data_IF_515998508320
#
_entry.id   IF_515998508320
#
_cell.length_a   1.000
_cell.length_b   1.000
_cell.length_c   1.000
_cell.angle_alpha   90.00
_cell.angle_beta   90.00
_cell.angle_gamma   90.00
#
_symmetry.space_group_name_H-M   'P 1'
#
loop_
_entity.id
_entity.type
_entity.pdbx_description
1 polymer ?
#
# COMPACT_ATOMS: atom_id res chain seq x y z
N UNK A 1 -20.35 0.19 10.85
CA UNK A 1 -18.87 0.50 10.04
C UNK A 1 -17.67 0.18 10.74
N UNK A 2 -17.02 -0.53 10.42
CA UNK A 2 -15.68 -0.85 11.25
C UNK A 2 -15.03 0.69 11.27
N UNK A 3 -14.44 0.46 12.65
CA UNK A 3 -13.19 1.39 12.65
C UNK A 3 -12.14 1.40 12.00
N UNK A 4 -11.75 2.14 10.91
CA UNK A 4 -10.76 1.41 10.14
C UNK A 4 -8.86 2.40 11.28
N UNK A 5 -9.42 3.09 12.10
CA UNK A 5 -8.36 3.52 13.06
C UNK A 5 -7.24 2.21 13.03
N UNK A 6 -7.41 1.14 13.44
CA UNK A 6 -6.98 -0.08 13.44
C UNK A 6 -5.89 -0.20 11.71
N UNK A 7 -6.70 -0.53 10.95
CA UNK A 7 -6.26 -0.95 9.75
C UNK A 7 -5.30 0.56 9.09
N UNK A 8 -5.30 1.79 8.66
CA UNK A 8 -4.40 2.14 8.53
C UNK A 8 -3.45 2.33 8.87
N UNK A 9 -3.51 2.17 10.01
CA UNK A 9 -1.59 1.30 10.81
C UNK A 9 -1.17 0.55 10.64
N UNK A 10 -1.72 -0.52 10.21
CA UNK A 10 -1.73 -1.95 9.80
C UNK A 10 -0.87 -1.70 8.09
N UNK A 11 -1.42 -0.71 7.64
CA UNK A 11 -1.27 -0.32 6.26
C UNK A 11 -0.13 0.49 5.87
N UNK A 12 0.30 1.41 7.51
CA UNK A 12 0.96 2.13 7.51
C UNK A 12 2.53 1.64 7.77
N UNK A 13 2.15 0.58 8.76
CA UNK A 13 3.65 -0.27 9.65
C UNK A 13 3.72 -1.38 8.13
N UNK A 14 2.77 -2.18 7.25
CA UNK A 14 3.41 -2.90 6.47
C UNK A 14 4.09 -1.84 5.09
N UNK A 15 3.65 -0.69 4.77
CA UNK A 15 3.73 0.12 3.98
C UNK A 15 5.47 0.66 4.82
N UNK A 16 5.84 1.21 5.98
CA UNK A 16 7.15 1.24 6.54
C UNK A 16 7.88 0.43 6.20
N UNK A 17 7.51 -1.12 6.94
CA UNK A 17 8.01 -2.35 6.81
C UNK A 17 8.87 -2.57 5.26
N UNK A 18 8.17 -2.16 4.54
CA UNK A 18 8.18 -2.28 2.90
C UNK A 18 8.89 -1.46 2.48
N UNK A 19 8.97 0.11 3.20
CA UNK A 19 9.91 1.21 2.52
C UNK A 19 11.22 0.71 2.84
N UNK A 20 11.21 0.10 3.97
CA UNK A 20 12.17 -0.19 4.32
C UNK A 20 12.95 -1.55 4.10
N UNK A 21 12.67 -2.41 3.48
CA UNK A 21 13.23 -3.25 2.37
C UNK A 21 13.34 -2.73 0.87
N UNK A 22 12.93 -2.07 0.66
CA UNK A 22 13.02 -1.62 -0.92
C UNK A 22 13.88 -0.68 -1.17
N UNK A 23 15.40 -1.73 -0.55
CA UNK A 23 16.48 -1.48 -0.73
C UNK A 23 17.36 -1.03 -2.08
N UNK A 24 16.90 -2.19 -3.14
CA UNK A 24 17.85 -2.35 -4.20
C UNK A 24 17.05 -2.17 -5.50
N UNK A 25 15.57 -2.07 -5.64
CA UNK A 25 14.68 -1.96 -6.91
C UNK A 25 13.66 -1.21 -7.59
N UNK A 26 13.40 -0.12 -6.08
CA UNK A 26 12.67 0.75 -6.40
C UNK A 26 13.61 2.17 -6.19
N UNK A 27 13.84 3.24 -7.04
CA UNK A 27 14.63 4.66 -7.06
C UNK A 27 13.81 4.86 -5.61
N UNK A 28 14.97 6.28 -5.06
CA UNK A 28 14.36 6.96 -3.82
C UNK A 28 12.88 7.81 -4.17
N UNK A 29 12.88 8.28 -5.75
CA UNK A 29 12.01 8.93 -6.19
C UNK A 29 10.27 8.83 -5.87
N UNK A 30 10.32 7.15 -6.46
CA UNK A 30 9.61 5.90 -6.28
C UNK A 30 8.87 6.08 -5.19
N UNK A 31 9.77 5.81 -3.70
CA UNK A 31 9.47 5.57 -2.54
C UNK A 31 8.55 6.75 -2.08
N UNK A 32 9.25 8.11 -2.14
CA UNK A 32 8.60 9.24 -2.12
C UNK A 32 7.24 9.58 -2.64
N UNK A 33 7.13 9.28 -4.06
CA UNK A 33 5.87 9.04 -4.36
C UNK A 33 4.61 8.38 -3.76
N UNK A 34 5.13 7.30 -3.72
CA UNK A 34 4.31 6.19 -3.00
C UNK A 34 3.83 6.57 -1.75
N UNK A 35 4.92 7.22 -0.79
CA UNK A 35 4.64 7.72 0.56
C UNK A 35 3.95 8.81 0.58
N UNK A 36 3.89 10.17 -0.92
CA UNK A 36 3.24 11.25 -0.93
C UNK A 36 1.73 10.52 -1.10
N UNK A 37 1.28 9.77 -2.04
CA UNK A 37 -0.02 9.12 -2.53
C UNK A 37 -0.78 8.33 -1.47
N UNK A 38 0.27 7.95 -0.19
CA UNK A 38 -0.65 7.05 0.55
C UNK A 38 -1.12 7.81 1.45
N UNK A 39 -0.16 8.73 1.86
CA UNK A 39 -0.72 10.14 3.09
C UNK A 39 -1.64 10.68 2.27
N UNK A 40 -2.13 11.08 1.40
CA UNK A 40 -3.34 11.55 0.96
C UNK A 40 -4.54 10.98 0.30
N UNK A 41 -4.38 9.31 -0.18
CA UNK A 41 -4.98 8.75 0.04
C UNK A 41 -6.54 8.44 0.55
N UNK A 42 -7.30 8.75 -0.10
CA UNK A 42 -9.20 8.27 0.50
C UNK A 42 -9.19 6.50 0.55
N UNK A 43 -9.94 6.04 1.39
CA UNK A 43 -10.10 4.18 1.09
C UNK A 43 -10.07 3.58 -0.06
N UNK A 44 -10.68 4.44 -1.14
CA UNK A 44 -10.59 3.40 -2.16
C UNK A 44 -9.00 3.62 -2.94
N UNK A 45 -8.77 5.03 -3.36
CA UNK A 45 -7.35 5.34 -3.47
C UNK A 45 -6.45 4.16 -2.97
N UNK A 46 -6.49 4.25 -1.50
CA UNK A 46 -5.77 3.62 -0.86
C UNK A 46 -5.21 1.94 -1.50
N UNK A 47 -6.88 1.47 -1.91
CA UNK A 47 -6.85 -0.46 -2.20
C UNK A 47 -5.95 0.08 -3.77
N UNK A 48 -6.37 1.36 -4.60
CA UNK A 48 -5.50 1.27 -5.86
C UNK A 48 -4.52 1.12 -5.62
N UNK A 49 -3.87 2.18 -4.95
CA UNK A 49 -2.72 2.04 -4.47
C UNK A 49 -1.65 0.11 -3.88
N UNK A 50 -2.66 -0.42 -2.97
CA UNK A 50 -2.24 -1.72 -2.52
C UNK A 50 -2.01 -2.47 -3.82
N UNK A 51 -3.02 -2.57 -4.92
CA UNK A 51 -2.59 -3.48 -5.89
C UNK A 51 -1.89 -2.69 -7.17
N UNK A 52 -1.28 -1.35 -6.88
CA UNK A 52 -0.30 -1.32 -7.96
C UNK A 52 0.62 -1.53 -7.26
N UNK A 53 1.21 -1.62 -5.82
CA UNK A 53 2.38 -2.12 -5.04
C UNK A 53 2.42 -3.67 -4.61
N UNK A 54 1.00 -4.46 -5.27
CA UNK A 54 1.33 -5.89 -4.88
C UNK A 54 2.05 -6.00 -6.62
N UNK A 55 1.41 -5.60 -7.91
CA UNK A 55 1.79 -5.94 -8.90
C UNK A 55 3.60 -5.47 -8.93
N UNK A 56 3.96 -4.54 -8.62
CA UNK A 56 5.03 -4.34 -8.69
C UNK A 56 5.90 -5.07 -7.91
N UNK A 57 5.45 -5.88 -6.35
CA UNK A 57 6.56 -6.61 -5.89
C UNK A 57 6.11 -8.03 -6.88
N UNK A 58 4.76 -8.58 -7.89
CA UNK A 58 5.86 -9.43 -8.74
C UNK A 58 6.24 -9.48 -9.86
N UNK A 59 6.97 -7.59 -10.03
CA UNK A 59 7.81 -7.80 -11.45
C UNK A 59 8.58 -7.46 -10.78
N UNK A 60 9.35 -7.44 -9.33
CA UNK A 60 10.65 -7.47 -8.60
C UNK A 60 10.80 -8.83 -8.34
N UNK A 61 9.87 -10.45 -8.19
CA UNK A 61 10.18 -11.41 -7.67
C UNK A 61 10.27 -12.00 -9.47
N UNK A 62 9.70 -11.68 -10.35
CA UNK A 62 10.01 -12.40 -11.42
C UNK A 62 11.76 -11.77 -12.11
N UNK A 63 11.60 -10.38 -11.83
CA UNK A 63 13.28 -10.13 -12.17
C UNK A 63 14.25 -10.89 -11.62
N UNK A 64 14.26 -10.82 -10.18
CA UNK A 64 14.64 -11.25 -9.58
C UNK A 64 15.37 -13.16 -9.47
N UNK A 65 13.87 -13.92 -9.58
CA UNK A 65 14.00 -15.55 -10.30
C UNK A 65 14.59 -15.43 -11.61
N UNK A 66 14.45 -14.36 -12.47
CA UNK A 66 15.35 -14.38 -13.84
C UNK A 66 16.89 -14.15 -14.12
N UNK A 67 17.23 -13.56 -12.37
CA UNK A 67 18.55 -13.31 -12.61
C UNK A 67 19.49 -14.35 -11.42
N UNK A 68 18.33 -15.55 -11.24
CA UNK A 68 19.00 -16.74 -10.27
C UNK A 68 18.99 -16.13 -8.95
N UNK A 69 18.59 -15.10 -8.30
CA UNK A 69 18.25 -14.75 -7.13
C UNK A 69 17.56 -14.81 -6.40
N UNK A 70 17.33 -16.42 -6.08
CA UNK A 70 16.47 -16.95 -5.74
C UNK A 70 15.80 -16.48 -4.05
N UNK A 71 16.46 -16.43 -3.73
CA UNK A 71 15.96 -16.09 -1.81
C UNK A 71 15.28 -14.45 -1.61
N UNK A 72 15.98 -13.35 -2.93
CA UNK A 72 14.97 -12.21 -2.99
C UNK A 72 14.05 -12.54 -4.24
N UNK A 73 14.18 -13.04 -4.84
CA UNK A 73 12.30 -13.37 -5.38
C UNK A 73 11.55 -14.09 -4.61
N UNK A 74 11.94 -15.04 -3.62
CA UNK A 74 10.84 -15.53 -2.60
C UNK A 74 10.24 -13.89 -1.29
N UNK A 75 11.79 -13.00 -0.80
CA UNK A 75 11.56 -11.89 -0.19
C UNK A 75 10.44 -11.18 -1.03
N UNK A 76 10.16 -11.15 -2.34
CA UNK A 76 9.42 -10.01 -3.03
C UNK A 76 8.16 -10.84 -3.09
N UNK A 77 8.04 -12.38 -3.27
CA UNK A 77 6.98 -12.78 -3.43
C UNK A 77 6.03 -13.08 -1.79
N UNK A 78 7.00 -12.77 -0.57
CA UNK A 78 6.49 -12.34 0.29
C UNK A 78 5.76 -11.41 0.77
N UNK A 79 6.57 -10.46 0.02
CA UNK A 79 6.24 -9.07 -0.03
C UNK A 79 4.65 -8.81 -0.93
N UNK A 80 4.24 -9.29 -1.23
CA UNK A 80 3.41 -9.49 -2.32
C UNK A 80 2.08 -10.19 -1.73
N UNK A 81 2.56 -11.35 -0.81
CA UNK A 81 1.52 -11.69 0.44
C UNK A 81 1.10 -10.53 1.86
N UNK A 82 2.15 -9.97 1.73
CA UNK A 82 1.56 -8.98 2.45
C UNK A 82 0.56 -8.28 1.92
N UNK A 83 0.83 -7.65 0.65
CA UNK A 83 -0.34 -6.44 -0.05
C UNK A 83 -1.46 -7.74 0.19
N UNK A 84 -1.81 -8.42 -0.27
CA UNK A 84 -2.93 -9.31 -0.55
C UNK A 84 -3.66 -9.51 0.63
N UNK A 85 -2.89 -9.84 1.71
CA UNK A 85 -3.41 -10.14 2.99
C UNK A 85 -3.97 -8.71 3.75
N UNK A 86 -3.32 -7.63 3.51
CA UNK A 86 -4.21 -6.13 3.57
C UNK A 86 -5.59 -5.81 2.85
N UNK A 87 -5.62 -6.59 1.06
CA UNK A 87 -6.59 -6.46 0.79
C UNK A 87 -7.65 -7.97 1.08
N UNK A 88 -7.53 -8.61 1.58
CA UNK A 88 -8.61 -9.42 2.27
C UNK A 88 -8.92 -9.27 3.56
N UNK A 89 -8.56 -8.57 4.39
CA UNK A 89 -8.67 -8.02 5.79
C UNK A 89 -9.56 -6.76 5.46
N UNK A 90 -9.14 -6.28 4.45
CA UNK A 90 -9.99 -4.71 3.78
C UNK A 90 -11.85 -5.58 4.14
N UNK A 91 -11.78 -6.05 3.52
CA UNK A 91 -13.15 -6.60 3.12
C UNK A 91 -14.57 -6.69 3.87
N UNK A 92 -15.53 -5.91 3.46
CA UNK A 92 -16.82 -6.08 4.16
C UNK A 92 -17.71 -7.00 4.14
N UNK A 93 -17.94 -8.03 4.92
CA UNK A 93 -18.65 -9.46 4.97
C UNK A 93 -20.07 -8.70 4.84
N UNK A 94 -20.80 -7.50 4.89
CA UNK A 94 -22.02 -7.18 4.92
C UNK A 94 -22.35 -7.23 3.19
N UNK A 95 -21.73 -6.99 2.40
CA UNK A 95 -22.28 -7.38 1.14
C UNK A 95 -21.29 -8.52 0.65
N UNK A 96 -22.51 -9.32 -0.33
CA UNK A 96 -22.17 -10.47 -1.29
C UNK A 96 -21.39 -10.26 -1.89
N UNK A 97 -20.35 -9.67 -2.55
CA UNK A 97 -19.66 -9.37 -3.37
C UNK A 97 -18.50 -8.94 -2.42
N UNK A 98 -18.10 -9.71 -0.80
CA UNK A 98 -16.81 -9.61 -0.34
C UNK A 98 -16.97 -11.15 -0.01
N UNK A 99 -17.61 -11.91 -0.59
CA UNK A 99 -17.36 -13.29 -0.94
C UNK A 99 -16.80 -13.71 -1.99
N UNK A 100 -16.65 -13.08 -3.18
CA UNK A 100 -16.54 -13.19 -4.21
C UNK A 100 -15.32 -12.82 -4.50
N UNK A 101 -14.84 -11.56 -3.95
CA UNK A 101 -13.65 -10.95 -3.59
C UNK A 101 -12.34 -12.03 -3.25
N UNK A 102 -12.67 -12.64 -1.85
CA UNK A 102 -12.08 -13.61 -1.12
C UNK A 102 -12.11 -14.58 -1.69
N UNK A 103 -12.72 -15.26 -2.75
CA UNK A 103 -12.32 -16.66 -3.57
C UNK A 103 -11.26 -15.91 -4.32
N UNK A 104 -11.38 -15.20 -5.29
CA UNK A 104 -9.90 -14.73 -6.26
C UNK A 104 -8.78 -14.37 -5.32
N UNK A 105 -8.94 -13.57 -4.15
CA UNK A 105 -7.80 -13.32 -3.29
C UNK A 105 -7.00 -14.62 -2.65
N UNK A 106 -8.02 -15.37 -2.32
CA UNK A 106 -7.41 -17.17 -2.50
C UNK A 106 -6.43 -17.95 -3.11
N UNK A 107 -7.36 -17.65 -4.61
CA UNK A 107 -6.96 -17.97 -5.44
C UNK A 107 -5.34 -17.27 -5.74
N UNK A 108 -4.83 -16.85 -5.47
CA UNK A 108 -3.65 -15.50 -5.59
C UNK A 108 -2.86 -16.08 -4.90
N UNK A 109 -3.39 -15.61 -3.45
CA UNK A 109 -2.78 -16.21 -2.33
C UNK A 109 -1.76 -18.06 -2.15
N UNK A 110 -2.88 -18.65 -2.68
CA UNK A 110 -2.38 -20.03 -3.07
C UNK A 110 -1.23 -19.59 -3.91
N UNK A 111 -1.44 -19.55 -5.47
CA UNK A 111 -0.15 -19.26 -6.43
C UNK A 111 0.91 -18.45 -5.94
N UNK A 112 0.98 -16.96 -4.73
CA UNK A 112 2.35 -16.78 -3.99
C UNK A 112 3.02 -17.94 -3.44
N UNK A 113 2.16 -18.93 -2.70
CA UNK A 113 2.47 -20.00 -2.31
C UNK A 113 3.48 -20.90 -2.64
N UNK A 114 2.79 -21.29 -4.30
CA UNK A 114 3.42 -22.09 -4.50
C UNK A 114 5.09 -21.57 -5.45
N UNK A 115 4.64 -20.15 -5.74
CA UNK A 115 5.80 -19.66 -5.95
C UNK A 115 6.74 -19.38 -5.07
N UNK A 116 6.74 -18.96 -3.62
CA UNK A 116 8.01 -19.12 -2.62
C UNK A 116 8.30 -20.52 -2.77
N UNK A 117 7.72 -21.18 -2.39
CA UNK A 117 7.83 -22.80 -2.55
C UNK A 117 8.64 -23.16 -3.66
N UNK A 118 8.08 -23.18 -5.10
CA UNK A 118 8.71 -23.51 -6.13
C UNK A 118 10.03 -22.75 -6.76
N UNK A 119 10.55 -21.35 -5.63
CA UNK A 119 11.27 -19.93 -6.61
C UNK A 119 11.31 -19.93 -7.87
N UNK A 120 9.61 -20.04 -8.45
CA UNK A 120 9.56 -19.32 -9.75
C UNK A 120 8.30 -18.81 -9.39
N UNK A 121 7.67 -17.65 -10.27
CA UNK A 121 6.30 -17.34 -10.80
C UNK A 121 5.73 -18.69 -11.08
N UNK A 122 4.63 -19.13 -10.34
CA UNK A 122 3.23 -19.99 -10.65
C UNK A 122 2.38 -19.39 -11.09
N UNK A 123 1.76 -19.58 -12.06
CA UNK A 123 0.52 -19.11 -13.24
C UNK A 123 0.43 -17.17 -13.04
N UNK A 124 2.06 -16.91 -13.14
CA UNK A 124 1.95 -15.53 -12.99
C UNK A 124 1.25 -14.42 -13.80
N UNK A 125 1.17 -15.05 -15.26
CA UNK A 125 0.14 -14.15 -15.84
C UNK A 125 -1.18 -13.93 -15.38
N UNK A 126 -1.91 -15.12 -15.18
CA UNK A 126 -3.58 -15.44 -14.49
C UNK A 126 -3.03 -14.43 -13.49
N UNK A 127 -2.00 -14.43 -12.50
CA UNK A 127 -2.55 -13.90 -10.89
C UNK A 127 -2.10 -11.92 -11.66
N UNK A 128 -1.23 -11.78 -12.70
CA UNK A 128 -1.60 -10.25 -13.27
C UNK A 128 -3.24 -9.94 -13.73
N UNK A 129 -3.03 -10.69 -14.42
CA UNK A 129 -4.92 -10.13 -15.15
C UNK A 129 -5.68 -10.66 -14.10
N UNK A 130 -6.28 -11.46 -13.31
CA UNK A 130 -6.86 -10.84 -11.77
C UNK A 130 -6.74 -9.60 -11.22
N UNK A 131 -5.55 -9.78 -10.88
CA UNK A 131 -4.91 -8.28 -9.80
C UNK A 131 -5.15 -7.26 -10.90
N UNK A 132 -4.83 -6.81 -12.00
CA UNK A 132 -5.15 -6.20 -13.01
C UNK A 132 -6.55 -5.49 -13.24
N UNK A 133 -7.45 -6.64 -13.33
CA UNK A 133 -8.77 -6.60 -13.66
C UNK A 133 -9.39 -6.18 -12.40
N UNK A 134 -9.03 -6.31 -11.28
CA UNK A 134 -9.58 -5.66 -9.93
C UNK A 134 -9.07 -4.25 -10.26
N UNK A 135 -7.95 -3.91 -9.71
CA UNK A 135 -7.39 -2.76 -9.85
C UNK A 135 -7.99 -2.30 -10.52
N UNK A 136 -7.90 -2.20 -11.66
CA UNK A 136 -9.06 -1.13 -13.00
C UNK A 136 -10.40 -0.69 -12.22
N UNK A 137 -11.11 -1.83 -12.01
CA UNK A 137 -12.35 -1.88 -11.22
C UNK A 137 -12.21 -0.71 -10.26
N UNK A 138 -11.12 -0.94 -9.40
CA UNK A 138 -11.24 -0.12 -8.27
C UNK A 138 -10.80 1.27 -8.54
N UNK A 139 -9.87 1.87 -9.44
CA UNK A 139 -9.41 2.99 -9.73
C UNK A 139 -10.71 3.55 -10.60
N UNK A 140 -12.25 3.16 -11.27
CA UNK A 140 -13.32 3.66 -11.24
C UNK A 140 -14.16 4.26 -10.00
N UNK A 141 -14.02 3.17 -9.08
CA UNK A 141 -14.80 3.14 -7.73
C UNK A 141 -13.98 4.52 -7.63
N UNK A 142 -12.91 4.79 -6.88
CA UNK A 142 -11.90 5.67 -6.47
C UNK A 142 -12.27 7.13 -7.24
N UNK A 143 -12.40 7.19 -8.54
CA UNK A 143 -13.39 8.51 -9.00
C UNK A 143 -14.20 9.03 -8.65
N UNK A 144 -15.33 8.34 -8.44
CA UNK A 144 -16.14 8.35 -7.20
C UNK A 144 -16.56 8.28 -5.96
N UNK A 145 -15.51 8.62 -5.30
CA UNK A 145 -15.23 8.42 -3.68
C UNK A 145 -14.56 9.70 -3.54
N UNK A 146 -15.75 10.46 -3.06
CA UNK A 146 -15.29 12.37 -2.35
C UNK A 146 -15.32 11.81 -1.07
N UNK A 147 -14.27 10.68 -0.44
CA UNK A 147 -14.39 10.66 1.02
C UNK A 147 -13.33 11.18 1.08
N UNK A 148 -13.10 11.71 2.55
CA UNK A 148 -11.65 12.81 3.20
C UNK A 148 -10.77 11.60 3.45
N UNK A 149 -9.57 12.00 3.45
CA UNK A 149 -8.02 11.10 3.51
C UNK A 149 -8.29 10.55 4.68
N UNK A 150 -7.86 8.93 4.51
CA UNK A 150 -7.62 8.14 5.58
C UNK A 150 -6.68 8.76 7.16
N UNK A 151 -5.60 9.15 6.51
CA UNK A 151 -4.82 9.91 7.38
C UNK A 151 -5.38 10.83 7.76
N UNK A 152 -5.46 11.44 9.01
CA UNK A 152 -5.15 12.71 9.73
C UNK A 152 -3.63 13.12 10.00
N UNK A 153 -3.20 14.67 10.03
CA UNK A 153 -2.04 15.08 9.78
C UNK A 153 -1.10 14.79 8.87
N UNK A 154 -1.68 14.69 7.79
CA UNK A 154 -0.99 13.92 6.44
C UNK A 154 0.71 15.05 6.01
N UNK A 155 0.56 16.18 6.64
CA UNK A 155 2.10 17.10 6.38
C UNK A 155 2.92 16.24 7.33
N UNK A 156 2.57 15.93 8.42
CA UNK A 156 3.51 15.56 9.57
C UNK A 156 3.79 14.20 9.46
N UNK A 157 2.96 13.42 8.71
CA UNK A 157 3.40 11.92 8.67
C UNK A 157 3.95 11.89 7.09
N UNK A 158 3.60 12.22 6.10
CA UNK A 158 4.90 12.51 5.58
C UNK A 158 6.26 12.80 5.64
N UNK A 159 6.11 13.86 5.82
CA UNK A 159 7.60 14.11 6.32
C UNK A 159 8.49 13.76 7.59
N UNK A 160 7.42 12.96 8.40
CA UNK A 160 8.26 12.08 8.92
C UNK A 160 8.88 10.78 8.52
N UNK A 161 7.88 10.03 7.51
CA UNK A 161 8.51 9.14 6.43
C UNK A 161 9.26 9.24 5.11
N UNK A 162 9.52 10.48 4.95
CA UNK A 162 10.42 11.43 3.95
C UNK A 162 11.92 12.08 4.66
N UNK A 163 11.72 12.15 5.59
CA UNK A 163 13.09 13.07 5.86
C UNK A 163 13.55 12.20 7.36
N UNK A 164 12.88 11.49 7.92
CA UNK A 164 13.17 10.27 8.73
C UNK A 164 12.74 11.58 10.11
N UNK A 165 12.61 10.27 11.11
CA UNK A 165 12.14 10.52 12.95
C UNK A 165 12.80 11.81 13.46
N UNK A 166 12.45 13.12 13.78
CA UNK A 166 12.85 13.92 14.54
C UNK A 166 13.39 15.10 13.35
N UNK A 167 12.45 14.99 11.88
CA UNK A 167 13.17 16.43 11.22
C UNK A 167 12.42 17.47 10.99
N UNK A 168 11.29 17.88 12.10
CA UNK A 168 10.42 18.44 11.92
C UNK A 168 10.51 19.07 13.39
N UNK A 169 11.08 20.26 13.90
CA UNK A 169 10.08 21.12 14.87
C UNK A 169 9.42 22.23 14.68
N UNK A 170 8.55 22.13 13.88
CA UNK A 170 7.54 23.78 13.48
C UNK A 170 6.01 23.61 13.49
N UNK A 171 6.15 24.38 14.92
CA UNK A 171 5.31 25.93 15.16
C UNK A 171 3.84 24.82 14.87
N UNK A 172 3.21 24.77 15.58
CA UNK A 172 1.45 24.75 15.90
C UNK A 172 1.11 26.38 15.70
N UNK A 173 1.09 26.75 14.16
CA UNK A 173 -0.24 27.72 13.70
C UNK A 173 -1.47 26.60 13.29
N UNK A 174 -2.05 26.24 14.80
CA UNK A 174 -3.66 25.82 14.84
C UNK A 174 -4.50 27.24 15.95
N UNK A 175 -5.17 27.89 15.01
CA UNK A 175 -5.43 29.20 15.78
C UNK A 175 -6.01 28.95 17.32
N UNK A 176 -5.16 29.80 17.98
CA UNK A 176 -5.92 30.67 18.81
C UNK A 176 -4.85 31.60 19.55
N UNK A 177 -4.28 32.60 18.37
CA UNK A 177 -3.93 34.19 19.12
C UNK A 177 -4.13 34.76 18.51
N UNK A 178 -5.64 35.29 18.92
CA UNK A 178 -6.17 36.84 19.10
C UNK A 178 -5.21 37.52 20.04
N UNK A 179 -4.42 38.22 19.36
CA UNK A 179 -3.56 39.79 19.79
C UNK A 179 -2.47 39.62 20.05
N UNK A 180 -1.68 39.82 18.75
CA UNK A 180 -0.31 40.24 18.54
C UNK A 180 -0.28 41.97 18.00
N UNK A 181 -0.97 43.03 19.22
CA UNK A 181 -0.90 44.46 18.35
C UNK A 181 0.65 44.60 18.54
N UNK A 182 0.82 45.24 16.96
CA UNK A 182 2.14 46.33 17.17
C UNK A 182 1.84 47.34 17.83
N UNK A 183 2.81 47.28 19.11
CA UNK A 183 3.31 48.82 19.83
C UNK A 183 4.41 48.79 19.55
N UNK A 184 4.92 50.21 18.55
CA UNK A 184 6.41 50.61 18.25
C UNK A 184 7.06 50.78 19.86
#
# INVERSE_FOLDING_TARGET
>A
MKDYSGNAVLVVIIFHSSLSEMGKAMNQEQKREYTARVAQANRSELVVIIYELFLLALDEADAAFAKGELSEGVRHIKRAEGFLQELMGSLDYRYAIAEELMRLYRYVYEQLIFSALRRKMVNGETVREVMGKLKEAFIKVAKQDSSAPVMKNTQQVYAGLTYGKGSLNEVLLTGNDSNRGYRA
#
